data_IF_374790348875
#
_entry.id   IF_374790348875
#
_cell.length_a   1.000
_cell.length_b   1.000
_cell.length_c   1.000
_cell.angle_alpha   90.00
_cell.angle_beta   90.00
_cell.angle_gamma   90.00
#
_symmetry.space_group_name_H-M   'P 1'
#
loop_
_entity.id
_entity.type
_entity.pdbx_description
1 polymer ?
#
# COMPACT_ATOMS: atom_id res chain seq x y z
N UNK A 1 -25.21 -19.62 3.26
CA UNK A 1 -23.56 -19.26 3.96
C UNK A 1 -23.84 -19.04 5.49
N UNK A 2 -23.85 -19.69 6.40
CA UNK A 2 -24.30 -19.86 7.93
C UNK A 2 -23.41 -18.72 8.39
N UNK A 3 -23.83 -18.43 10.08
CA UNK A 3 -23.09 -17.97 10.92
C UNK A 3 -21.54 -18.01 10.98
N UNK A 4 -21.72 -19.48 11.11
CA UNK A 4 -19.57 -20.26 11.70
C UNK A 4 -19.05 -20.08 10.16
N UNK A 5 -19.61 -20.04 8.91
CA UNK A 5 -18.94 -19.71 7.57
C UNK A 5 -18.76 -17.87 7.61
N UNK A 6 -19.58 -17.23 8.23
CA UNK A 6 -18.86 -15.87 7.91
C UNK A 6 -18.43 -15.74 9.12
N UNK A 7 -18.28 -16.39 10.44
CA UNK A 7 -16.97 -15.95 11.07
C UNK A 7 -16.08 -16.21 10.88
N UNK A 8 -15.85 -17.27 10.29
CA UNK A 8 -14.45 -18.19 9.60
C UNK A 8 -13.72 -17.13 8.53
N UNK A 9 -14.82 -17.07 7.16
CA UNK A 9 -14.50 -15.35 6.50
C UNK A 9 -13.89 -14.47 6.91
N UNK A 10 -14.69 -14.04 8.13
CA UNK A 10 -14.02 -12.61 8.58
C UNK A 10 -12.87 -12.62 9.46
N UNK A 11 -12.35 -13.77 10.53
CA UNK A 11 -11.24 -14.51 10.87
C UNK A 11 -10.07 -14.39 9.68
N UNK A 12 -10.30 -14.92 8.93
CA UNK A 12 -9.22 -14.95 7.43
C UNK A 12 -9.09 -13.61 6.86
N UNK A 13 -10.17 -12.80 6.90
CA UNK A 13 -9.84 -11.50 6.14
C UNK A 13 -9.19 -10.81 7.36
N UNK A 14 -9.08 -10.68 8.33
CA UNK A 14 -8.40 -10.27 9.76
C UNK A 14 -7.41 -10.32 9.61
N UNK A 15 -6.61 -11.90 9.64
CA UNK A 15 -5.13 -12.29 9.35
C UNK A 15 -4.53 -11.36 8.15
N UNK A 16 -5.14 -11.77 6.67
CA UNK A 16 -4.72 -11.27 5.68
C UNK A 16 -4.82 -9.99 5.72
N UNK A 17 -5.78 -9.48 6.31
CA UNK A 17 -5.30 -7.85 6.78
C UNK A 17 -4.18 -7.17 7.67
N UNK A 18 -4.16 -8.48 8.42
CA UNK A 18 -2.79 -7.69 9.60
C UNK A 18 -1.75 -7.90 8.50
N UNK A 19 -1.82 -9.05 7.79
CA UNK A 19 -0.12 -9.30 7.26
C UNK A 19 -0.26 -8.27 6.23
N UNK A 20 -1.10 -8.15 5.17
CA UNK A 20 -0.69 -7.02 4.52
C UNK A 20 -0.21 -5.42 5.03
N UNK A 21 -1.02 -5.23 6.24
CA UNK A 21 -0.34 -4.01 6.70
C UNK A 21 0.79 -3.90 7.27
N UNK A 22 0.87 -5.27 8.15
CA UNK A 22 2.75 -5.46 8.20
C UNK A 22 3.97 -5.27 7.49
N UNK A 23 3.53 -6.26 5.97
CA UNK A 23 4.32 -5.66 4.97
C UNK A 23 4.31 -5.02 4.05
N UNK A 24 3.00 -3.89 4.60
CA UNK A 24 2.86 -2.40 4.20
C UNK A 24 3.91 -1.20 4.66
N UNK A 25 3.93 -1.55 6.04
CA UNK A 25 4.83 -0.61 6.89
C UNK A 25 6.43 -1.28 7.08
N UNK A 26 6.97 -2.65 6.66
CA UNK A 26 7.97 -2.87 6.47
C UNK A 26 8.35 -1.95 5.03
N UNK A 27 7.45 -2.56 4.01
CA UNK A 27 8.10 -1.00 2.37
C UNK A 27 8.07 0.41 3.07
N UNK A 28 7.33 0.82 3.64
CA UNK A 28 7.36 1.84 4.34
C UNK A 28 8.22 2.67 5.01
N UNK A 29 9.07 1.47 5.58
CA UNK A 29 10.53 1.55 6.63
C UNK A 29 11.39 1.92 5.73
N UNK A 30 11.36 1.13 4.42
CA UNK A 30 12.31 0.67 3.78
C UNK A 30 12.71 2.17 2.81
N UNK A 31 11.46 2.58 2.45
CA UNK A 31 11.15 3.80 1.62
C UNK A 31 11.83 5.19 2.38
N UNK A 32 11.67 4.99 3.71
CA UNK A 32 12.28 6.30 4.47
C UNK A 32 13.82 6.00 4.81
N UNK A 33 14.13 4.51 4.88
CA UNK A 33 16.00 4.93 5.05
C UNK A 33 16.58 4.43 3.28
N UNK A 34 15.80 4.69 2.39
CA UNK A 34 16.58 4.68 1.11
C UNK A 34 16.21 6.31 0.27
N UNK A 35 16.13 7.19 1.75
CA UNK A 35 15.45 8.57 1.89
C UNK A 35 14.12 9.21 1.25
N UNK A 36 13.51 8.65 1.00
CA UNK A 36 12.22 9.63 0.81
C UNK A 36 11.60 9.70 2.03
N UNK A 37 11.82 10.84 3.05
CA UNK A 37 11.11 11.59 4.21
C UNK A 37 9.75 11.10 4.57
N UNK A 38 8.49 11.11 3.69
CA UNK A 38 7.59 10.09 4.37
C UNK A 38 7.29 9.37 3.44
N UNK A 39 8.04 8.03 3.64
CA UNK A 39 8.21 6.53 3.10
C UNK A 39 7.52 6.61 1.44
N UNK A 40 6.04 5.58 1.61
CA UNK A 40 5.51 5.25 0.52
C UNK A 40 4.74 6.49 0.13
N UNK A 41 4.33 7.49 0.72
CA UNK A 41 3.37 8.80 0.52
C UNK A 41 4.42 9.74 -0.64
N UNK A 42 5.64 9.89 -0.38
CA UNK A 42 6.45 10.60 -0.92
C UNK A 42 6.88 9.71 -2.14
N UNK A 43 6.99 8.77 -2.33
CA UNK A 43 7.31 7.78 -3.46
C UNK A 43 5.94 7.85 -4.20
N UNK A 44 4.42 7.74 -3.80
CA UNK A 44 3.67 7.91 -4.41
C UNK A 44 2.99 8.98 -5.05
N UNK A 45 3.46 9.86 -4.29
CA UNK A 45 3.69 11.59 -5.08
C UNK A 45 4.36 11.56 -5.98
N UNK A 46 5.67 11.00 -6.18
CA UNK A 46 6.86 11.20 -6.85
C UNK A 46 6.25 10.69 -8.46
N UNK A 47 5.94 9.30 -7.91
CA UNK A 47 4.98 8.50 -9.19
C UNK A 47 3.82 8.97 -9.99
N UNK A 48 3.23 9.69 -9.43
CA UNK A 48 1.91 10.54 -9.26
C UNK A 48 2.34 11.43 -10.56
N UNK A 49 3.43 12.52 -9.79
CA UNK A 49 4.12 13.52 -10.46
C UNK A 49 5.12 13.33 -12.17
N UNK A 50 5.25 12.04 -12.00
CA UNK A 50 5.92 11.43 -13.29
C UNK A 50 5.12 10.58 -14.33
N UNK A 51 3.83 10.27 -13.77
CA UNK A 51 2.68 10.27 -14.55
C UNK A 51 2.13 11.39 -15.73
N UNK A 52 1.76 12.32 -14.70
CA UNK A 52 0.60 13.49 -15.13
C UNK A 52 1.84 14.32 -15.83
N UNK A 53 3.34 14.18 -15.77
CA UNK A 53 4.53 14.95 -16.56
C UNK A 53 4.50 14.14 -17.81
N UNK A 54 4.14 12.44 -17.80
CA UNK A 54 4.59 11.74 -19.02
C UNK A 54 3.33 12.23 -19.86
N UNK A 55 2.36 12.69 -19.37
CA UNK A 55 0.92 12.86 -20.29
C UNK A 55 1.40 14.45 -20.75
N UNK A 56 2.02 15.37 -19.94
CA UNK A 56 1.87 16.60 -20.79
C UNK A 56 3.32 16.85 -21.93
N UNK A 57 4.44 15.82 -22.01
CA UNK A 57 5.02 15.63 -23.09
C UNK A 57 4.67 14.86 -24.28
N UNK A 58 3.62 14.15 -24.01
CA UNK A 58 2.82 14.02 -25.71
C UNK A 58 1.33 14.51 -25.73
N UNK A 59 1.48 15.67 -25.98
CA UNK A 59 0.66 16.59 -26.81
C UNK A 59 1.06 17.39 -27.82
#
# INVERSE_FOLDING_TARGET
MDEQEMRRKIAYLEFVNDQLISEMEEVDEMMRFIGFADGLDTVKETAWHLYDNNDLYQS
#
